data_IF_711675658412
#
_entry.id   IF_711675658412
#
_cell.length_a   1.000
_cell.length_b   1.000
_cell.length_c   1.000
_cell.angle_alpha   90.00
_cell.angle_beta   90.00
_cell.angle_gamma   90.00
#
_symmetry.space_group_name_H-M   'P 1'
#
loop_
_entity.id
_entity.type
_entity.pdbx_description
1 polymer ?
#
# COMPACT_ATOMS: atom_id res chain seq x y z
N UNK A 1 -53.10 18.82 -11.16
CA UNK A 1 -51.79 19.58 -10.67
C UNK A 1 -51.61 18.94 -9.42
N UNK A 2 -50.88 18.01 -8.87
CA UNK A 2 -49.44 18.16 -8.43
C UNK A 2 -48.47 17.13 -9.84
N UNK A 3 -47.01 17.81 -9.95
CA UNK A 3 -46.12 16.61 -10.66
C UNK A 3 -45.44 15.76 -9.69
N UNK A 4 -45.34 15.12 -10.13
CA UNK A 4 -44.57 13.60 -9.26
C UNK A 4 -42.69 14.16 -9.46
N UNK A 5 -42.46 14.04 -8.52
CA UNK A 5 -41.07 14.40 -8.64
C UNK A 5 -40.53 12.68 -9.91
N UNK A 6 -39.88 13.52 -10.74
CA UNK A 6 -38.46 12.48 -11.37
C UNK A 6 -37.50 12.34 -10.86
N UNK A 7 -36.77 11.35 -10.56
CA UNK A 7 -35.66 11.01 -9.57
C UNK A 7 -34.32 11.41 -11.08
N UNK A 8 -33.94 12.38 -9.91
CA UNK A 8 -32.41 12.52 -10.51
C UNK A 8 -31.52 11.72 -11.17
N UNK A 9 -31.43 11.57 -12.40
CA UNK A 9 -30.38 10.73 -12.54
C UNK A 9 -28.64 10.78 -12.07
N UNK A 10 -28.50 10.84 -10.57
CA UNK A 10 -27.23 10.76 -10.52
C UNK A 10 -26.24 10.64 -11.58
N UNK A 11 -24.87 11.57 -11.90
CA UNK A 11 -24.18 11.72 -12.91
C UNK A 11 -23.76 10.08 -13.02
N UNK A 12 -23.64 9.87 -14.11
CA UNK A 12 -22.87 8.82 -14.54
C UNK A 12 -21.11 9.10 -14.37
N UNK A 13 -20.53 7.83 -13.57
CA UNK A 13 -19.01 7.64 -13.82
C UNK A 13 -19.05 7.70 -15.41
N UNK A 14 -18.21 9.08 -15.82
CA UNK A 14 -17.58 8.64 -17.30
C UNK A 14 -16.23 7.28 -16.93
N UNK A 15 -16.59 6.44 -16.82
CA UNK A 15 -15.76 5.51 -17.22
C UNK A 15 -14.69 5.91 -18.22
N UNK A 16 -13.31 6.39 -18.28
CA UNK A 16 -12.68 6.88 -19.66
C UNK A 16 -12.30 5.37 -20.25
N UNK A 17 -12.95 4.41 -20.84
CA UNK A 17 -12.43 3.38 -21.74
C UNK A 17 -11.08 4.17 -22.39
N UNK A 18 -9.93 4.18 -21.65
CA UNK A 18 -8.62 5.10 -22.38
C UNK A 18 -7.79 3.56 -22.37
N UNK A 19 -8.42 2.77 -23.99
CA UNK A 19 -7.27 1.31 -23.60
C UNK A 19 -6.36 1.80 -24.20
N UNK A 20 -5.11 1.84 -23.47
CA UNK A 20 -3.72 1.86 -23.42
C UNK A 20 -3.33 1.26 -24.71
N UNK A 21 -2.60 1.89 -25.11
CA UNK A 21 -1.92 0.88 -26.34
C UNK A 21 -0.76 0.12 -26.14
N UNK A 22 -1.06 -1.11 -26.81
CA UNK A 22 -0.31 -2.09 -26.36
C UNK A 22 1.97 -1.52 -26.44
N UNK A 23 1.81 -0.48 -27.50
CA UNK A 23 3.28 0.52 -27.50
C UNK A 23 3.16 1.08 -25.74
N UNK A 24 2.20 1.84 -25.56
CA UNK A 24 2.45 2.23 -24.63
C UNK A 24 3.08 1.60 -23.37
N UNK A 25 1.75 0.33 -23.37
CA UNK A 25 2.17 -1.11 -22.12
C UNK A 25 3.39 -1.34 -22.03
N UNK A 26 4.23 -1.56 -23.32
CA UNK A 26 5.62 -2.10 -23.47
C UNK A 26 6.62 -0.88 -23.47
N UNK A 27 5.94 0.43 -23.28
CA UNK A 27 6.99 1.70 -22.69
C UNK A 27 6.94 1.74 -21.88
N UNK A 28 5.66 1.40 -20.99
CA UNK A 28 5.62 1.88 -19.98
C UNK A 28 6.56 1.17 -18.76
N UNK A 29 6.51 -0.82 -19.47
CA UNK A 29 7.24 -1.94 -18.67
C UNK A 29 8.77 -0.90 -18.69
N UNK A 30 9.28 -0.64 -20.15
CA UNK A 30 10.95 -0.44 -19.83
C UNK A 30 11.19 0.65 -18.90
N UNK A 31 10.08 1.86 -19.30
CA UNK A 31 10.52 2.77 -18.00
C UNK A 31 9.95 2.14 -16.64
N UNK A 32 9.22 1.21 -16.55
CA UNK A 32 9.60 0.97 -15.09
C UNK A 32 10.53 0.02 -14.50
N UNK A 33 10.92 -0.99 -15.40
CA UNK A 33 12.42 -1.59 -15.23
C UNK A 33 13.47 -0.63 -14.93
N UNK A 34 13.53 0.32 -15.89
CA UNK A 34 14.59 1.38 -15.69
C UNK A 34 14.45 1.69 -14.15
N UNK A 35 13.44 2.71 -13.82
CA UNK A 35 13.29 3.10 -12.20
C UNK A 35 13.38 2.20 -11.54
N UNK A 36 13.46 1.09 -11.27
CA UNK A 36 13.38 -0.36 -10.04
C UNK A 36 15.18 -0.40 -10.55
N UNK A 37 15.75 -0.19 -11.56
CA UNK A 37 17.22 -0.27 -11.32
C UNK A 37 17.96 0.81 -10.96
N UNK A 38 17.27 2.18 -11.04
CA UNK A 38 17.88 3.41 -10.87
C UNK A 38 17.62 2.93 -9.30
N UNK A 39 16.54 2.58 -8.76
CA UNK A 39 15.58 3.00 -7.26
C UNK A 39 17.02 1.72 -6.33
N UNK A 40 17.49 1.13 -7.03
CA UNK A 40 18.34 -0.44 -6.75
C UNK A 40 19.54 0.54 -6.31
N UNK A 41 20.25 0.88 -7.45
CA UNK A 41 21.17 2.33 -7.27
C UNK A 41 21.76 3.61 -6.32
N UNK A 42 20.28 3.60 -5.41
CA UNK A 42 20.06 4.99 -4.97
C UNK A 42 19.35 6.08 -5.82
N UNK A 43 19.72 5.99 -6.87
CA UNK A 43 19.38 7.22 -7.88
C UNK A 43 17.45 7.50 -7.56
N UNK A 44 17.02 7.90 -6.65
CA UNK A 44 15.83 7.92 -6.07
C UNK A 44 14.91 9.28 -7.40
N UNK A 45 15.70 9.66 -7.19
CA UNK A 45 14.80 10.92 -8.14
C UNK A 45 14.67 10.58 -9.76
N UNK A 46 16.05 10.06 -10.14
CA UNK A 46 15.80 9.14 -11.73
C UNK A 46 14.50 8.39 -11.49
N UNK A 47 15.05 7.29 -10.54
CA UNK A 47 14.01 6.80 -10.68
C UNK A 47 12.55 7.07 -10.39
N UNK A 48 11.87 7.88 -9.95
CA UNK A 48 10.90 9.00 -9.67
C UNK A 48 10.73 9.11 -11.01
N UNK A 49 11.48 9.76 -12.05
CA UNK A 49 11.57 9.88 -13.38
C UNK A 49 10.56 9.42 -14.20
N UNK A 50 11.56 8.07 -13.77
CA UNK A 50 11.08 6.80 -15.10
C UNK A 50 9.47 6.59 -14.44
N UNK A 51 9.32 6.18 -13.16
CA UNK A 51 7.77 5.31 -12.80
C UNK A 51 6.79 6.54 -13.40
N UNK A 52 7.16 7.90 -13.05
CA UNK A 52 5.89 9.02 -13.29
C UNK A 52 5.76 8.62 -14.73
N UNK A 53 6.78 8.49 -15.77
CA UNK A 53 6.48 7.93 -17.26
C UNK A 53 6.17 7.09 -17.28
N UNK A 54 6.22 6.13 -16.74
CA UNK A 54 5.90 4.56 -16.55
C UNK A 54 4.25 4.97 -16.35
N UNK A 55 3.38 5.61 -15.28
CA UNK A 55 2.34 5.83 -14.91
C UNK A 55 1.87 6.77 -15.97
N UNK A 56 2.35 7.77 -16.79
CA UNK A 56 1.41 8.33 -17.85
C UNK A 56 1.32 7.68 -18.64
N UNK A 57 2.08 6.98 -19.07
CA UNK A 57 2.14 5.76 -20.45
C UNK A 57 0.81 4.74 -20.23
N UNK A 58 0.64 4.33 -19.04
CA UNK A 58 -0.04 2.91 -18.67
C UNK A 58 -0.17 3.23 -16.87
N UNK A 59 -1.57 4.07 -16.50
CA UNK A 59 -1.93 4.11 -15.08
C UNK A 59 -2.12 2.82 -14.82
N UNK A 60 -2.14 1.51 -15.04
CA UNK A 60 -3.08 0.56 -15.07
C UNK A 60 -1.57 -0.36 -14.46
N UNK A 61 -0.41 0.14 -14.75
CA UNK A 61 1.07 -0.48 -14.44
C UNK A 61 1.09 -0.49 -12.95
N UNK A 62 0.31 -1.67 -12.08
CA UNK A 62 1.35 -1.67 -10.19
C UNK A 62 2.37 -1.70 -10.24
N UNK A 63 2.64 -2.48 -10.69
CA UNK A 63 4.69 -2.24 -10.32
C UNK A 63 5.41 -0.64 -10.75
N UNK A 64 5.12 0.26 -11.34
CA UNK A 64 5.53 1.43 -11.71
C UNK A 64 4.83 2.26 -10.60
N UNK A 65 3.17 1.76 -9.94
CA UNK A 65 2.78 2.78 -9.04
C UNK A 65 2.91 1.99 -7.80
N UNK A 66 3.55 1.04 -7.28
CA UNK A 66 4.40 0.55 -5.98
C UNK A 66 5.50 0.87 -6.02
N UNK A 67 6.43 1.05 -6.97
CA UNK A 67 7.61 1.71 -7.14
C UNK A 67 8.00 3.54 -6.70
N UNK A 68 6.63 3.86 -7.50
CA UNK A 68 6.70 5.38 -7.15
C UNK A 68 6.06 5.34 -5.85
N UNK A 69 5.06 4.83 -5.18
CA UNK A 69 4.74 4.79 -3.53
C UNK A 69 5.75 4.79 -2.64
N UNK A 70 6.75 3.61 -2.87
CA UNK A 70 7.91 3.75 -2.20
C UNK A 70 9.03 4.81 -2.13
N UNK A 71 8.93 5.52 -3.09
CA UNK A 71 9.82 6.43 -3.13
C UNK A 71 9.50 7.74 -2.44
N UNK A 72 8.14 8.13 -2.65
CA UNK A 72 7.08 8.69 -1.62
C UNK A 72 7.07 9.04 -0.71
N UNK A 73 6.64 7.34 -0.11
CA UNK A 73 7.04 6.90 1.84
C UNK A 73 8.32 7.43 1.94
N UNK A 74 9.42 7.40 1.36
CA UNK A 74 10.90 7.77 1.04
C UNK A 74 10.91 9.01 1.63
N UNK A 75 10.56 9.85 0.82
CA UNK A 75 10.37 11.02 0.93
C UNK A 75 9.67 11.62 1.90
N UNK A 76 8.68 11.61 2.95
CA UNK A 76 7.55 11.44 3.72
C UNK A 76 6.41 11.93 3.16
N UNK A 77 6.14 11.67 1.81
CA UNK A 77 5.26 12.36 0.99
C UNK A 77 3.78 11.03 1.07
N UNK A 78 3.61 11.19 2.58
CA UNK A 78 2.47 10.09 2.85
C UNK A 78 1.30 10.04 1.86
N UNK A 79 0.43 10.84 1.71
CA UNK A 79 -0.67 10.79 0.67
C UNK A 79 -0.55 10.28 -0.54
N UNK A 80 0.70 10.98 -1.39
CA UNK A 80 0.83 10.41 -2.40
C UNK A 80 1.35 9.02 -2.65
N UNK A 81 2.04 8.77 -1.50
CA UNK A 81 2.29 7.27 -1.50
C UNK A 81 0.89 6.15 -1.07
N UNK A 82 -0.39 6.76 0.06
CA UNK A 82 -1.21 6.11 0.14
C UNK A 82 -1.79 6.05 -1.34
N UNK A 83 -2.41 6.73 -2.10
CA UNK A 83 -3.15 7.05 -3.40
C UNK A 83 -2.49 5.99 -4.13
N UNK A 84 -1.04 5.77 -4.66
CA UNK A 84 -0.15 5.09 -5.39
C UNK A 84 -0.53 3.23 -4.72
N UNK A 85 -0.35 3.11 -3.76
CA UNK A 85 -0.18 1.66 -2.88
C UNK A 85 -2.12 1.51 -2.86
N UNK A 86 -2.78 2.65 -2.89
CA UNK A 86 -4.43 2.28 -3.12
C UNK A 86 -4.61 1.83 -4.73
N UNK A 87 -3.84 2.30 -5.49
CA UNK A 87 -3.53 1.69 -7.24
C UNK A 87 -3.31 1.00 -7.32
N UNK A 88 -2.29 0.51 -7.19
CA UNK A 88 -1.46 -0.80 -7.39
C UNK A 88 -2.13 -2.13 -6.78
N UNK A 89 -2.44 -1.87 -4.85
CA UNK A 89 -3.69 -2.96 -4.72
C UNK A 89 -4.50 -3.25 -5.23
N UNK A 90 -5.73 -2.19 -5.48
CA UNK A 90 -6.75 -2.36 -6.62
C UNK A 90 -6.76 -2.99 -7.78
N UNK A 91 -5.44 -3.02 -8.23
CA UNK A 91 -5.04 -3.69 -9.73
C UNK A 91 -4.53 -5.19 -9.49
N UNK A 92 -3.94 -5.45 -7.98
CA UNK A 92 -3.29 -6.77 -7.95
C UNK A 92 -3.63 -7.10 -6.45
N UNK A 93 -5.58 -7.11 -6.44
CA UNK A 93 -5.76 -7.41 -5.08
C UNK A 93 -5.51 -9.01 -4.16
N UNK A 94 -3.84 -9.33 -4.59
CA UNK A 94 -3.86 -10.61 -3.76
C UNK A 94 -2.70 -10.28 -3.25
N UNK A 95 -1.89 -9.12 -3.44
CA UNK A 95 -0.46 -9.12 -2.43
C UNK A 95 0.07 -8.00 -1.67
N UNK A 96 0.36 -8.59 -0.32
CA UNK A 96 0.21 -7.60 0.78
C UNK A 96 1.31 -6.80 0.89
N UNK A 97 2.31 -6.82 -0.23
CA UNK A 97 3.01 -5.54 -0.22
C UNK A 97 2.65 -3.80 -0.24
N UNK A 98 1.52 -4.21 -1.16
CA UNK A 98 1.14 -2.60 -1.55
C UNK A 98 0.30 -2.23 -0.62
N UNK A 99 -0.38 -3.27 0.24
CA UNK A 99 -1.40 -2.74 1.98
C UNK A 99 -0.13 -2.54 2.87
N UNK A 100 1.07 -3.50 3.16
CA UNK A 100 1.83 -2.96 4.04
C UNK A 100 2.37 -1.65 3.79
N UNK A 101 2.54 -1.19 2.84
CA UNK A 101 3.48 -0.11 2.53
C UNK A 101 2.02 1.17 2.91
N UNK A 102 1.28 1.25 2.05
CA UNK A 102 -0.25 1.63 2.54
C UNK A 102 -0.36 1.78 4.07
N UNK A 103 -0.06 0.77 4.85
CA UNK A 103 -0.68 1.16 5.90
C UNK A 103 0.73 1.48 6.63
N UNK A 104 1.70 1.94 6.66
CA UNK A 104 2.78 1.93 7.06
C UNK A 104 2.87 3.92 6.46
N UNK A 105 2.12 4.26 5.66
CA UNK A 105 1.84 5.98 5.35
C UNK A 105 1.09 6.24 6.01
N UNK A 106 0.05 5.06 6.54
CA UNK A 106 -1.09 5.72 7.51
C UNK A 106 -0.62 6.23 8.81
N UNK A 107 0.08 4.63 9.59
CA UNK A 107 0.48 4.85 10.62
C UNK A 107 1.26 6.00 10.71
N UNK A 108 2.57 6.45 9.58
CA UNK A 108 3.08 8.07 10.08
C UNK A 108 2.26 9.16 9.69
N UNK A 109 0.83 9.14 9.24
CA UNK A 109 -0.05 9.91 9.18
C UNK A 109 -1.16 10.15 10.20
N UNK A 110 -0.90 9.27 11.44
CA UNK A 110 -2.06 8.70 12.23
C UNK A 110 -3.25 8.27 12.04
N UNK A 111 -3.34 7.80 10.72
CA UNK A 111 -4.71 6.95 10.41
C UNK A 111 -4.64 6.06 10.85
N UNK A 112 -4.38 5.21 12.28
CA UNK A 112 -3.92 3.99 12.61
C UNK A 112 -4.87 2.87 12.46
N UNK A 113 -6.72 3.22 12.63
CA UNK A 113 -7.48 2.68 12.25
C UNK A 113 -7.33 2.11 10.67
N UNK A 114 -7.03 2.82 9.76
CA UNK A 114 -7.01 2.02 8.60
C UNK A 114 -5.70 1.64 7.79
N UNK A 115 -4.64 2.22 8.68
CA UNK A 115 -3.89 1.35 8.93
C UNK A 115 -3.82 0.07 9.38
N UNK A 116 -4.63 -0.43 10.42
CA UNK A 116 -4.90 -1.76 11.24
C UNK A 116 -5.52 -2.70 10.10
N UNK A 117 -6.85 -2.21 9.31
CA UNK A 117 -7.43 -2.86 8.13
C UNK A 117 -6.96 -3.27 6.82
N UNK A 118 -5.86 -2.32 6.29
CA UNK A 118 -4.67 -2.67 5.76
C UNK A 118 -4.32 -4.21 5.77
N UNK A 119 -3.45 -4.21 7.41
CA UNK A 119 -2.65 -4.83 7.96
C UNK A 119 -3.63 -6.36 8.22
N UNK A 120 -4.63 -6.25 8.40
CA UNK A 120 -5.61 -7.14 8.50
C UNK A 120 -5.70 -7.76 7.57
N UNK A 121 -5.86 -7.14 5.92
CA UNK A 121 -6.14 -7.58 4.71
C UNK A 121 -4.56 -8.69 4.27
N UNK A 122 -3.51 -7.75 4.60
CA UNK A 122 -2.38 -7.79 4.28
C UNK A 122 -1.63 -9.21 4.92
N UNK A 123 -2.64 -9.85 6.36
CA UNK A 123 -1.87 -10.79 7.14
C UNK A 123 -3.10 -12.24 6.76
N UNK A 124 -3.71 -11.65 6.12
CA UNK A 124 -4.59 -12.83 5.37
C UNK A 124 -3.77 -12.93 3.69
N UNK A 125 -3.70 -11.97 3.06
CA UNK A 125 -2.80 -12.38 1.70
C UNK A 125 -1.85 -12.70 1.69
N UNK A 126 -0.84 -12.69 2.75
CA UNK A 126 0.73 -13.06 3.22
C UNK A 126 0.52 -13.75 4.57
N UNK A 127 0.56 -14.86 4.99
CA UNK A 127 0.37 -15.13 6.66
C UNK A 127 1.93 -15.52 7.05
N UNK A 128 2.61 -15.49 5.85
CA UNK A 128 4.28 -15.90 6.33
C UNK A 128 4.77 -14.79 6.53
N UNK A 129 4.38 -13.97 5.90
CA UNK A 129 5.49 -12.19 6.40
C UNK A 129 4.94 -11.51 7.74
N UNK A 130 6.51 -12.15 8.18
CA UNK A 130 6.31 -11.19 9.76
C UNK A 130 6.71 -9.89 9.38
N UNK A 131 6.67 -9.11 8.72
CA UNK A 131 6.62 -7.41 8.99
C UNK A 131 5.68 -7.43 8.86
N UNK A 132 4.26 -7.76 8.36
CA UNK A 132 3.18 -7.64 7.99
C UNK A 132 2.40 -7.82 9.93
N UNK A 133 2.88 -8.67 10.13
CA UNK A 133 2.66 -9.06 11.75
C UNK A 133 3.25 -8.27 12.65
N UNK A 134 4.42 -7.74 12.57
CA UNK A 134 5.19 -7.06 13.44
C UNK A 134 4.45 -5.35 13.28
N UNK A 135 4.12 -4.82 12.25
CA UNK A 135 3.15 -3.54 11.97
C UNK A 135 1.55 -3.93 12.36
N UNK A 136 1.24 -5.03 12.14
CA UNK A 136 -0.06 -5.13 12.59
C UNK A 136 -0.32 -5.03 14.51
N UNK A 137 0.46 -5.40 14.91
CA UNK A 137 1.03 -5.45 16.36
C UNK A 137 1.06 -4.24 16.82
N UNK A 138 2.01 -2.99 15.84
CA UNK A 138 2.09 -1.55 16.12
C UNK A 138 1.03 -1.16 16.33
N UNK A 139 -0.06 -1.65 15.18
CA UNK A 139 -1.49 -0.44 14.80
C UNK A 139 -2.63 -0.93 15.55
N UNK A 140 -2.62 -2.16 16.09
CA UNK A 140 -3.55 -2.41 17.11
C UNK A 140 -2.89 -2.26 19.07
N UNK A 141 -2.03 -2.26 19.12
CA UNK A 141 -1.08 -1.10 20.28
C UNK A 141 -1.16 0.08 19.77
N UNK A 142 -1.52 0.91 19.10
CA UNK A 142 -1.86 2.26 19.26
C UNK A 142 -3.51 2.50 19.11
N UNK A 143 -3.67 1.67 18.59
CA UNK A 143 -5.57 1.70 19.45
C UNK A 143 -5.41 0.92 20.68
N UNK A 144 -4.78 0.70 21.41
CA UNK A 144 -5.08 0.19 22.64
C UNK A 144 -5.99 -1.47 22.67
N UNK A 145 -6.44 -2.61 21.57
CA UNK A 145 -5.92 -3.37 21.87
C UNK A 145 -5.02 -4.46 21.59
N UNK A 146 -4.91 -4.46 22.81
CA UNK A 146 -3.36 -5.39 23.72
C UNK A 146 -3.95 -6.59 23.23
N UNK A 147 -5.16 -7.19 22.84
CA UNK A 147 -5.13 -8.94 22.96
C UNK A 147 -4.49 -8.80 20.89
N UNK A 148 -5.57 -8.22 20.39
CA UNK A 148 -4.97 -8.10 19.03
C UNK A 148 -3.16 -7.38 18.99
N UNK A 149 -3.07 -7.00 19.23
CA UNK A 149 -1.33 -6.74 19.51
C UNK A 149 -0.64 -7.69 19.47
N UNK A 150 -0.95 -8.12 20.80
CA UNK A 150 -0.01 -9.82 21.44
C UNK A 150 -0.61 -11.13 20.34
N UNK A 151 -1.34 -11.26 20.00
CA UNK A 151 -1.76 -12.09 19.01
C UNK A 151 -1.21 -12.06 17.72
N UNK A 152 -0.89 -10.74 17.47
CA UNK A 152 -0.28 -10.69 16.15
C UNK A 152 2.01 -10.69 16.64
N UNK A 153 2.25 -9.70 17.41
CA UNK A 153 3.41 -9.84 17.68
C UNK A 153 4.39 -11.37 17.83
N UNK A 154 2.93 -12.22 18.68
CA UNK A 154 3.64 -13.52 19.16
C UNK A 154 3.67 -14.62 17.64
N UNK A 155 3.05 -14.08 16.66
CA UNK A 155 3.02 -14.40 15.44
C UNK A 155 3.70 -13.85 14.21
N UNK A 156 4.49 -12.68 14.74
CA UNK A 156 5.63 -12.31 14.14
C UNK A 156 6.69 -13.04 14.61
N UNK A 157 7.02 -13.14 15.99
CA UNK A 157 8.18 -13.77 16.91
C UNK A 157 8.10 -14.97 16.38
N UNK A 158 6.84 -15.98 16.00
CA UNK A 158 7.17 -17.16 15.70
C UNK A 158 7.32 -17.53 14.15
N UNK A 159 7.34 -16.64 13.33
CA UNK A 159 8.12 -16.67 12.05
C UNK A 159 9.49 -15.89 11.57
N UNK A 160 9.59 -14.76 12.95
CA UNK A 160 11.29 -14.33 12.92
C UNK A 160 11.49 -14.31 14.27
N UNK A 161 12.07 -15.33 15.11
CA UNK A 161 12.46 -14.93 16.62
C UNK A 161 13.59 -13.93 17.07
N UNK A 162 14.09 -13.56 15.97
CA UNK A 162 15.17 -11.85 16.16
C UNK A 162 14.62 -11.23 15.82
N UNK A 163 13.02 -10.67 15.50
CA UNK A 163 12.53 -9.96 15.73
C UNK A 163 12.31 -8.72 17.16
N UNK A 164 13.38 -7.75 17.03
CA UNK A 164 13.43 -7.20 18.00
C UNK A 164 12.28 -5.77 18.66
N UNK A 165 11.61 -5.47 17.33
CA UNK A 165 10.39 -4.64 17.18
C UNK A 165 9.04 -5.77 17.85
N UNK A 166 8.53 -6.71 17.31
CA UNK A 166 7.93 -7.42 17.58
C UNK A 166 7.87 -8.23 18.92
N UNK A 167 9.70 -8.50 19.62
CA UNK A 167 9.92 -9.55 20.91
C UNK A 167 9.42 -7.99 21.33
N UNK A 168 9.56 -6.94 21.54
CA UNK A 168 9.21 -5.63 22.45
C UNK A 168 8.11 -5.33 22.58
N UNK A 169 7.30 -4.98 21.41
CA UNK A 169 5.73 -5.33 21.21
C UNK A 169 5.13 -6.33 22.27
N UNK A 170 5.60 -7.65 22.09
CA UNK A 170 4.79 -8.67 22.97
C UNK A 170 4.94 -8.28 24.26
N UNK A 171 6.40 -7.98 24.59
CA UNK A 171 6.53 -7.58 26.45
C UNK A 171 5.42 -6.34 26.47
N UNK A 172 5.34 -5.16 25.96
CA UNK A 172 4.45 -4.26 26.10
C UNK A 172 3.08 -4.59 26.47
N UNK A 173 2.47 -5.68 25.83
CA UNK A 173 1.51 -5.92 25.71
C UNK A 173 0.64 -7.17 25.97
N UNK A 174 1.29 -8.16 26.84
CA UNK A 174 1.42 -9.28 27.67
C UNK A 174 1.64 -9.38 28.81
N UNK A 175 2.33 -8.44 29.50
CA UNK A 175 2.84 -8.24 30.88
C UNK A 175 1.23 -7.87 31.26
#
# INVERSE_FOLDING_TARGET
MPEKDKPQEAPKAAATDSAVSAGNVSEAQAHTAKGQALAKSGETAAALDEFNRAVALDPYNAQALYGRALIYQGNNEHDFAIADFGAASGLNPQKAEPLLGRAVSYLALGKVKEAAADLDEASEADPHNAQVWTTRGQAYERLGDKAKAAASYTKAVALRPRDDAARSGLARVGG
#
